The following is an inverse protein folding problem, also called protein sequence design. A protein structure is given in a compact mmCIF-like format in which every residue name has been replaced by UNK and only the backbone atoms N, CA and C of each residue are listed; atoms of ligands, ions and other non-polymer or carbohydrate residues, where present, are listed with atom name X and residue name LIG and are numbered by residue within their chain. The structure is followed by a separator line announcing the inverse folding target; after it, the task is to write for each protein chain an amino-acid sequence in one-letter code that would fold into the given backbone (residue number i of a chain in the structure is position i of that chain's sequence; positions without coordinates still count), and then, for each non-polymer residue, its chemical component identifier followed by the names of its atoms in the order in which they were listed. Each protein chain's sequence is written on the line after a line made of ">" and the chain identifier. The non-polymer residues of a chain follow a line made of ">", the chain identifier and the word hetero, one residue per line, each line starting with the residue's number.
data_IF_724327650641
#
_entry.id   IF_724327650641
#
_cell.length_a   1.000
_cell.length_b   1.000
_cell.length_c   1.000
_cell.angle_alpha   90.00
_cell.angle_beta   90.00
_cell.angle_gamma   90.00
#
_symmetry.space_group_name_H-M   'P 1'
#
loop_
_entity.id
_entity.type
_entity.pdbx_description
1 polymer ?
#
# COMPACT_ATOMS: atom_id res chain seq x y z
N UNK A 1 12.38 18.25 21.86
CA UNK A 1 11.43 17.42 21.43
C UNK A 1 11.41 16.18 20.67
N UNK A 2 11.15 14.65 21.48
CA UNK A 2 11.44 13.76 20.37
C UNK A 2 10.01 13.20 19.72
N UNK A 3 10.34 13.57 18.67
CA UNK A 3 9.45 13.37 17.49
C UNK A 3 9.53 11.28 18.05
N UNK A 4 8.51 11.20 17.97
CA UNK A 4 8.01 9.86 18.58
C UNK A 4 7.70 9.19 17.11
N UNK A 5 9.07 8.42 16.17
CA UNK A 5 8.72 7.49 14.97
C UNK A 5 8.29 6.28 15.08
N UNK A 6 7.20 5.94 13.85
CA UNK A 6 7.00 4.51 13.97
C UNK A 6 7.78 4.20 13.36
N UNK A 7 7.89 3.05 14.45
CA UNK A 7 9.09 1.80 14.41
C UNK A 7 8.58 0.45 13.96
N UNK A 8 7.26 0.21 13.43
CA UNK A 8 6.50 -0.44 12.77
C UNK A 8 6.87 -1.17 11.61
N UNK A 9 7.02 -2.36 10.94
CA UNK A 9 6.09 -2.60 9.44
C UNK A 9 4.85 -2.35 9.75
N UNK A 10 4.39 -1.52 8.36
CA UNK A 10 3.20 -1.55 8.42
C UNK A 10 2.24 -2.05 7.35
N UNK A 11 1.11 -2.93 7.27
CA UNK A 11 0.24 -3.98 6.08
C UNK A 11 -0.81 -2.93 6.47
N UNK A 12 -0.96 -2.22 5.31
CA UNK A 12 -2.35 -1.61 5.07
C UNK A 12 -3.02 -2.34 4.40
N UNK A 13 -3.70 -3.38 4.45
CA UNK A 13 -5.13 -4.63 4.03
C UNK A 13 -6.11 -3.81 3.98
N UNK A 14 -6.18 -2.58 2.85
CA UNK A 14 -7.92 -1.99 2.72
C UNK A 14 -7.49 -1.26 1.17
N UNK A 15 -8.96 -1.20 0.52
CA UNK A 15 -8.80 -0.71 -0.54
C UNK A 15 -8.26 0.88 -0.72
N UNK A 16 -6.94 0.82 -1.76
CA UNK A 16 -6.48 1.80 -2.02
C UNK A 16 -5.85 2.80 -0.88
N UNK A 17 -5.36 1.80 -0.10
CA UNK A 17 -4.48 2.60 1.09
C UNK A 17 -2.74 2.70 0.81
N UNK A 18 -2.30 2.75 -0.95
CA UNK A 18 -0.90 2.62 -1.14
C UNK A 18 -1.80 3.64 -2.41
N UNK A 19 -2.90 4.32 -2.37
CA UNK A 19 -3.15 5.54 -3.62
C UNK A 19 -2.56 6.75 -3.31
N UNK A 20 -1.66 7.38 -3.60
CA UNK A 20 -1.08 8.57 -3.76
C UNK A 20 -2.36 9.30 -4.62
N UNK A 21 -2.72 10.61 -4.16
CA UNK A 21 -3.79 11.66 -4.77
C UNK A 21 -2.90 13.24 -4.56
N UNK A 22 -3.02 13.62 -6.16
CA UNK A 22 -2.42 14.93 -5.65
C UNK A 22 -3.04 16.22 -5.55
N UNK A 23 -2.65 16.80 -4.56
CA UNK A 23 -3.60 17.87 -3.77
C UNK A 23 -3.88 19.01 -4.99
N UNK A 24 -3.29 18.85 -6.29
CA UNK A 24 -4.11 19.55 -7.22
C UNK A 24 -5.58 19.28 -8.05
N UNK A 25 -5.29 17.49 -7.58
CA UNK A 25 -6.81 16.65 -8.33
C UNK A 25 -8.09 17.10 -7.41
N UNK A 26 -8.20 18.09 -7.44
CA UNK A 26 -9.54 18.30 -7.23
C UNK A 26 -10.87 17.89 -8.07
N UNK A 27 -11.66 16.83 -7.75
CA UNK A 27 -12.67 16.69 -8.51
C UNK A 27 -13.33 17.49 -9.11
N UNK A 28 -12.96 17.69 -10.20
CA UNK A 28 -14.18 18.76 -10.95
C UNK A 28 -13.93 19.77 -11.12
N UNK A 29 -12.52 20.53 -11.29
CA UNK A 29 -12.45 22.15 -11.54
C UNK A 29 -11.21 21.83 -12.65
N UNK A 30 -11.71 22.66 -13.82
CA UNK A 30 -10.95 22.46 -15.18
C UNK A 30 -9.65 22.94 -14.81
N UNK A 31 -8.64 22.20 -15.59
CA UNK A 31 -7.20 22.67 -15.54
C UNK A 31 -6.89 23.97 -15.89
N UNK A 32 -6.74 25.11 -14.52
CA UNK A 32 -6.05 26.40 -14.94
C UNK A 32 -4.80 26.10 -15.53
N UNK A 33 -4.30 27.29 -16.73
CA UNK A 33 -3.53 27.51 -17.44
C UNK A 33 -2.10 27.38 -16.65
N UNK A 34 -1.98 27.30 -15.21
CA UNK A 34 -0.64 27.82 -14.08
C UNK A 34 -1.15 26.71 -13.14
N UNK A 35 -0.85 25.74 -13.96
CA UNK A 35 -0.57 24.10 -12.48
C UNK A 35 0.70 23.55 -11.58
N UNK A 36 0.82 24.28 -10.63
CA UNK A 36 1.81 24.12 -9.82
C UNK A 36 2.05 22.47 -9.57
N UNK A 37 2.58 21.72 -10.05
CA UNK A 37 2.86 19.99 -9.67
C UNK A 37 3.42 20.25 -8.76
N UNK A 38 2.54 19.52 -7.00
CA UNK A 38 3.20 19.55 -5.95
C UNK A 38 3.19 18.13 -5.58
N UNK A 39 4.07 17.27 -5.04
CA UNK A 39 3.90 16.22 -4.33
C UNK A 39 2.94 15.48 -4.12
N UNK A 40 2.64 14.31 -4.30
CA UNK A 40 1.09 13.36 -3.99
C UNK A 40 1.48 13.08 -2.72
N UNK A 41 -0.09 13.30 -1.99
CA UNK A 41 -0.17 12.37 0.01
C UNK A 41 -0.94 11.67 -0.09
N UNK A 42 -0.54 10.62 0.46
CA UNK A 42 -1.09 9.64 0.83
C UNK A 42 -0.38 8.53 2.24
N UNK A 43 -1.96 7.86 2.55
CA UNK A 43 -1.57 7.24 3.84
C UNK A 43 -0.16 6.54 4.18
N UNK A 44 0.13 5.64 3.01
CA UNK A 44 1.71 5.19 2.58
C UNK A 44 2.70 6.11 3.46
N UNK A 45 2.73 6.84 2.41
CA UNK A 45 3.67 8.13 2.75
C UNK A 45 3.22 8.30 3.80
N UNK A 46 2.71 8.60 4.33
CA UNK A 46 2.41 9.38 5.57
C UNK A 46 3.07 8.76 6.57
N UNK A 47 3.04 7.28 6.69
CA UNK A 47 3.86 6.33 7.44
C UNK A 47 5.15 6.26 7.04
N UNK A 48 5.66 6.27 5.82
CA UNK A 48 6.87 6.44 5.63
C UNK A 48 7.77 7.57 6.42
N UNK A 49 7.32 8.75 6.06
CA UNK A 49 7.33 9.95 6.68
C UNK A 49 7.38 9.78 8.25
N UNK A 50 6.81 9.23 9.12
CA UNK A 50 6.78 9.25 10.35
C UNK A 50 7.78 8.01 10.75
N UNK A 51 8.65 7.86 9.68
CA UNK A 51 9.39 6.61 10.04
C UNK A 51 9.67 5.05 9.99
N UNK A 52 8.42 4.86 9.66
CA UNK A 52 8.02 3.28 9.36
C UNK A 52 9.35 2.68 8.42
N UNK A 53 9.91 1.41 8.52
CA UNK A 53 10.74 1.01 7.87
C UNK A 53 10.38 -0.01 6.94
N UNK A 54 9.11 -0.03 6.89
CA UNK A 54 8.55 -0.54 5.25
C UNK A 54 7.05 -0.30 5.41
N UNK A 55 6.00 -0.71 4.09
CA UNK A 55 4.40 -0.38 4.39
C UNK A 55 4.35 -1.14 3.34
N UNK A 56 3.44 -1.75 3.56
CA UNK A 56 2.50 -2.67 2.21
C UNK A 56 1.21 -2.31 2.35
N UNK A 57 0.61 -2.05 0.76
CA UNK A 57 -0.71 -1.85 0.62
C UNK A 57 -1.16 -1.55 -0.87
N UNK A 58 -2.45 -1.31 -0.98
CA UNK A 58 -2.85 -1.50 -2.20
C UNK A 58 -3.50 -0.30 -2.72
N UNK A 59 -2.30 -0.32 -4.18
CA UNK A 59 -2.36 1.01 -5.12
C UNK A 59 -3.89 0.97 -5.55
N UNK A 60 -5.01 0.71 -5.78
CA UNK A 60 -6.35 0.69 -6.02
C UNK A 60 -7.41 -0.31 -5.42
N UNK A 61 -8.65 -0.14 -5.32
CA UNK A 61 -9.77 -0.86 -4.81
C UNK A 61 -9.74 -2.32 -5.09
N UNK A 62 -9.86 -3.29 -4.31
CA UNK A 62 -9.69 -4.63 -4.03
C UNK A 62 -11.10 -5.08 -3.72
N UNK A 63 -10.99 -6.42 -3.96
CA UNK A 63 -12.48 -7.30 -3.47
C UNK A 63 -12.31 -7.95 -2.01
N UNK A 64 -12.64 -7.39 -1.02
CA UNK A 64 -12.47 -8.57 0.15
C UNK A 64 -11.78 -10.01 0.14
N UNK A 65 -12.86 -10.74 -0.43
CA UNK A 65 -12.77 -11.96 -0.37
C UNK A 65 -11.33 -12.39 -0.76
N UNK A 66 -10.88 -11.30 -2.22
CA UNK A 66 -9.67 -12.12 -2.66
C UNK A 66 -8.03 -11.22 -2.20
N UNK A 67 -8.70 -9.86 -1.34
CA UNK A 67 -7.61 -9.34 -0.93
C UNK A 67 -7.09 -10.31 0.56
N UNK A 68 -8.64 -10.91 1.10
CA UNK A 68 -8.17 -11.63 2.58
C UNK A 68 -7.13 -12.84 2.21
N UNK A 69 -7.56 -13.70 0.44
CA UNK A 69 -6.48 -14.90 0.41
C UNK A 69 -5.14 -14.20 0.30
N UNK A 70 -4.68 -12.99 0.24
CA UNK A 70 -3.39 -12.40 0.16
C UNK A 70 -3.14 -12.29 1.21
N UNK A 71 -3.55 -11.18 2.30
CA UNK A 71 -3.09 -11.25 3.16
C UNK A 71 -3.02 -12.43 4.33
N UNK A 72 -3.75 -13.61 4.02
CA UNK A 72 -3.13 -14.77 4.79
C UNK A 72 -2.31 -15.67 4.30
N UNK A 73 -2.13 -15.70 3.20
CA UNK A 73 -0.59 -15.56 2.49
C UNK A 73 0.64 -15.30 3.06
N UNK A 74 0.41 -13.76 3.07
CA UNK A 74 1.61 -12.77 3.21
C UNK A 74 1.75 -13.30 4.87
N UNK A 75 0.91 -12.96 5.52
CA UNK A 75 0.87 -13.39 7.15
C UNK A 75 1.51 -14.53 7.36
N UNK A 76 1.31 -15.65 6.65
CA UNK A 76 1.75 -16.92 6.76
C UNK A 76 2.88 -17.02 6.79
N UNK A 77 3.22 -16.63 5.61
CA UNK A 77 4.73 -16.27 5.17
C UNK A 77 5.72 -15.66 5.82
N UNK A 78 5.39 -14.65 6.33
CA UNK A 78 5.98 -13.41 7.23
C UNK A 78 6.48 -14.25 8.80
N UNK A 79 5.71 -14.87 8.95
CA UNK A 79 5.24 -15.96 10.00
C UNK A 79 5.91 -16.95 10.61
N UNK A 80 6.16 -17.91 9.15
CA UNK A 80 6.41 -19.01 9.06
C UNK A 80 7.69 -19.62 8.22
N UNK A 81 7.81 -18.77 7.81
CA UNK A 81 9.15 -18.84 6.69
C UNK A 81 10.56 -17.76 6.96
N UNK A 82 11.14 -18.78 7.58
CA UNK A 82 12.58 -17.76 8.26
C UNK A 82 13.58 -16.97 7.50
N UNK A 83 13.66 -17.70 6.33
CA UNK A 83 14.16 -17.07 5.33
C UNK A 83 13.68 -16.12 4.25
N UNK A 84 12.72 -16.12 4.24
CA UNK A 84 12.11 -14.92 3.08
C UNK A 84 11.82 -13.39 3.62
N UNK A 85 12.40 -12.72 2.46
CA UNK A 85 12.01 -11.38 3.13
C UNK A 85 10.62 -10.71 2.77
N UNK A 86 10.23 -9.36 3.51
CA UNK A 86 9.00 -9.18 3.08
C UNK A 86 8.26 -8.95 1.23
N UNK A 87 9.49 -8.37 0.73
CA UNK A 87 9.14 -8.15 -0.75
C UNK A 87 9.39 -9.47 -1.61
N UNK A 88 9.82 -11.09 -1.02
CA UNK A 88 9.28 -11.61 -1.53
C UNK A 88 8.07 -12.32 -1.22
N UNK A 89 7.96 -12.35 0.01
CA UNK A 89 6.77 -12.89 1.07
C UNK A 89 5.26 -12.02 -0.28
N UNK A 90 5.55 -10.36 0.40
CA UNK A 90 4.38 -10.26 -0.86
C UNK A 90 3.93 -10.74 -2.46
N UNK A 91 5.80 -10.71 -3.22
CA UNK A 91 5.31 -11.50 -4.82
C UNK A 91 4.99 -12.62 -4.59
N UNK A 92 5.38 -13.09 -4.10
CA UNK A 92 4.76 -14.66 -3.56
C UNK A 92 3.36 -15.19 -3.66
N UNK A 93 2.68 -14.24 -2.78
CA UNK A 93 1.45 -14.24 -1.95
C UNK A 93 0.41 -13.98 -3.05
N UNK A 94 0.93 -13.12 -4.14
CA UNK A 94 0.21 -12.61 -5.27
C UNK A 94 -0.43 -13.64 -5.76
N UNK A 95 0.04 -15.27 -5.75
CA UNK A 95 -0.58 -16.05 -6.27
C UNK A 95 -1.95 -16.75 -5.37
N UNK A 96 -2.06 -16.50 -4.40
CA UNK A 96 -3.36 -16.78 -3.49
C UNK A 96 -4.93 -15.80 -4.12
N UNK A 97 -4.56 -15.04 -4.69
CA UNK A 97 -5.73 -14.42 -5.75
C UNK A 97 -6.06 -14.97 -6.67
N UNK A 98 -7.41 -15.25 -6.75
CA UNK A 98 -8.21 -15.49 -7.79
C UNK A 98 -7.70 -14.44 -9.54
N UNK A 99 -8.08 -13.02 -8.87
CA UNK A 99 -8.30 -12.30 -9.70
C UNK A 99 -6.61 -11.53 -10.03
N UNK A 100 -5.65 -12.50 -10.57
CA UNK A 100 -4.46 -12.48 -10.14
C UNK A 100 -4.21 -10.61 -11.00
N UNK A 101 -4.61 -9.94 -11.57
CA UNK A 101 -4.18 -8.54 -12.12
C UNK A 101 -4.92 -7.69 -11.70
N UNK A 102 -6.43 -7.75 -11.21
CA UNK A 102 -6.91 -6.65 -10.99
C UNK A 102 -6.69 -6.44 -9.03
N UNK A 103 -6.74 -7.90 -8.95
CA UNK A 103 -6.50 -7.79 -7.08
C UNK A 103 -5.04 -7.97 -6.86
N UNK A 104 -4.47 -8.90 -7.55
CA UNK A 104 -2.90 -9.72 -7.13
C UNK A 104 -2.06 -8.62 -7.61
N UNK A 105 -2.31 -7.44 -8.78
CA UNK A 105 -1.22 -6.98 -8.69
C UNK A 105 -1.27 -5.54 -7.67
N UNK A 106 -2.29 -5.28 -7.22
CA UNK A 106 -3.31 -4.22 -5.89
C UNK A 106 -2.18 -4.03 -5.24
N UNK A 107 -1.29 -4.71 -4.24
CA UNK A 107 -0.22 -5.08 -3.51
C UNK A 107 0.74 -5.49 -4.14
#
# INVERSE_FOLDING_TARGET
>A
EDILKCRASVILMGCSSGNLVSVNSQKGRPIASNEMHYEPEGAALAYLCAGAPCVVSNLWDVTDRDIDKFSLALVGKIFQDSDTNIAESVASSRDACKLKYIVGCAP
#
